data_IF_702077441419
#
_entry.id   IF_702077441419
#
_cell.length_a   1.000
_cell.length_b   1.000
_cell.length_c   1.000
_cell.angle_alpha   90.00
_cell.angle_beta   90.00
_cell.angle_gamma   90.00
#
_symmetry.space_group_name_H-M   'P 1'
#
loop_
_entity.id
_entity.type
_entity.pdbx_description
1 polymer ?
#
# COMPACT_ATOMS: atom_id res chain seq x y z
N UNK A 1 6.96 -10.32 -4.50
CA UNK A 1 6.45 -10.92 -4.39
C UNK A 1 5.22 -12.25 -5.49
N UNK A 2 5.32 -11.84 -6.53
CA UNK A 2 4.93 -12.74 -7.19
C UNK A 2 6.04 -13.66 -7.91
N UNK A 3 7.27 -13.72 -7.80
CA UNK A 3 8.26 -14.28 -8.42
C UNK A 3 8.51 -14.45 -9.74
N UNK A 4 8.57 -12.85 -9.85
CA UNK A 4 8.74 -12.49 -11.63
C UNK A 4 7.57 -13.12 -12.61
N UNK A 5 6.31 -13.74 -11.97
CA UNK A 5 5.72 -13.54 -13.05
C UNK A 5 4.84 -12.89 -13.47
N UNK A 6 4.52 -11.89 -12.81
CA UNK A 6 3.39 -10.48 -12.90
C UNK A 6 4.36 -9.39 -12.70
N UNK A 7 3.94 -8.16 -14.11
CA UNK A 7 4.59 -7.55 -14.07
C UNK A 7 3.13 -6.64 -13.61
N UNK A 8 3.93 -5.74 -12.51
CA UNK A 8 2.89 -4.46 -11.84
C UNK A 8 3.29 -2.85 -12.42
N UNK A 9 2.28 -2.27 -12.53
CA UNK A 9 2.65 -0.75 -13.61
C UNK A 9 1.53 -0.09 -12.51
N UNK A 10 1.98 1.10 -11.75
CA UNK A 10 1.67 2.16 -11.34
C UNK A 10 1.68 3.14 -11.76
N UNK A 11 0.52 4.23 -12.17
CA UNK A 11 0.46 5.16 -12.78
C UNK A 11 -0.40 6.60 -11.67
N UNK A 12 0.38 7.16 -12.35
CA UNK A 12 -0.81 8.09 -10.94
C UNK A 12 -1.81 8.85 -12.02
N UNK A 13 -3.02 8.96 -11.63
CA UNK A 13 -4.21 9.73 -12.25
C UNK A 13 -4.60 10.70 -11.30
N UNK A 14 -4.45 12.20 -12.26
CA UNK A 14 -4.57 13.21 -11.47
C UNK A 14 -6.46 13.61 -11.82
N UNK A 15 -7.08 13.41 -10.94
CA UNK A 15 -8.60 13.78 -10.64
C UNK A 15 -9.02 15.39 -11.04
N UNK A 16 -7.89 16.00 -11.43
CA UNK A 16 -7.99 17.62 -12.02
C UNK A 16 -7.83 17.38 -13.48
N UNK A 17 -7.35 16.12 -13.83
CA UNK A 17 -7.44 16.55 -15.06
C UNK A 17 -6.21 16.93 -15.64
N UNK A 18 -5.20 17.59 -14.80
CA UNK A 18 -3.53 18.43 -14.95
C UNK A 18 -2.61 17.32 -15.61
N UNK A 19 -2.90 16.22 -16.17
CA UNK A 19 -1.89 15.25 -16.62
C UNK A 19 -1.37 16.08 -17.84
N UNK A 20 0.28 16.09 -17.87
CA UNK A 20 0.90 16.91 -18.96
C UNK A 20 0.85 18.14 -18.85
N UNK A 21 0.20 19.07 -17.59
CA UNK A 21 -0.12 20.12 -17.73
C UNK A 21 1.71 21.10 -17.22
N UNK A 22 1.59 21.89 -18.05
CA UNK A 22 3.36 22.59 -18.53
C UNK A 22 3.15 23.72 -16.89
N UNK A 23 2.10 23.79 -16.47
CA UNK A 23 2.29 24.76 -15.40
C UNK A 23 0.72 24.17 -14.48
N UNK A 24 1.09 23.07 -13.75
CA UNK A 24 0.04 22.11 -12.95
C UNK A 24 -0.48 22.96 -11.62
N UNK A 25 -0.11 23.89 -11.14
CA UNK A 25 -0.26 24.53 -10.63
C UNK A 25 -1.31 25.54 -10.77
N UNK A 26 -1.08 26.38 -12.09
CA UNK A 26 -2.05 27.17 -12.69
C UNK A 26 -3.60 26.69 -13.01
N UNK A 27 -3.02 25.61 -13.54
CA UNK A 27 -4.40 24.54 -14.18
C UNK A 27 -5.76 24.22 -13.03
N UNK A 28 -4.57 23.42 -12.01
CA UNK A 28 -5.23 23.23 -10.76
C UNK A 28 -5.99 24.44 -9.98
N UNK A 29 -5.25 25.13 -10.29
CA UNK A 29 -6.26 26.59 -9.39
C UNK A 29 -7.26 27.24 -10.14
N UNK A 30 -7.04 27.21 -11.56
CA UNK A 30 -8.39 27.41 -12.51
C UNK A 30 -9.48 26.65 -12.65
N UNK A 31 -9.08 25.14 -12.34
CA UNK A 31 -10.09 24.06 -12.00
C UNK A 31 -10.86 24.01 -10.71
N UNK A 32 -10.08 24.81 -9.68
CA UNK A 32 -10.99 24.74 -8.10
C UNK A 32 -11.85 25.99 -8.36
N UNK A 33 -11.28 26.91 -9.21
CA UNK A 33 -12.16 28.24 -9.70
C UNK A 33 -13.59 28.05 -10.05
N UNK A 34 -13.30 27.11 -11.12
CA UNK A 34 -14.39 26.77 -12.19
C UNK A 34 -15.40 25.73 -11.08
N UNK A 35 -15.13 24.72 -10.25
CA UNK A 35 -15.45 24.15 -9.49
C UNK A 35 -16.33 24.26 -8.56
N UNK A 36 -16.17 25.96 -8.06
CA UNK A 36 -16.43 26.56 -6.79
C UNK A 36 -18.35 26.50 -6.36
N UNK A 37 -18.82 26.62 -7.46
CA UNK A 37 -20.19 27.16 -7.26
C UNK A 37 -21.00 25.24 -7.09
N UNK A 38 -20.35 24.51 -7.69
CA UNK A 38 -20.54 23.05 -7.76
C UNK A 38 -20.14 22.27 -6.42
N UNK A 39 -19.50 23.44 -5.95
CA UNK A 39 -18.48 22.35 -5.04
C UNK A 39 -19.26 22.96 -3.89
N UNK A 40 -19.73 24.24 -3.54
CA UNK A 40 -20.99 24.93 -2.71
C UNK A 40 -22.25 23.82 -2.69
N UNK A 41 -22.79 24.10 -3.68
CA UNK A 41 -24.29 23.04 -3.88
C UNK A 41 -24.32 21.70 -3.52
N UNK A 42 -22.94 20.77 -3.59
CA UNK A 42 -22.56 19.66 -3.18
C UNK A 42 -22.30 19.35 -1.56
N UNK A 43 -21.77 20.65 -0.92
CA UNK A 43 -21.18 20.71 0.51
C UNK A 43 -19.84 20.30 0.38
N UNK A 44 -19.15 19.90 -0.04
CA UNK A 44 -17.78 19.04 -0.24
C UNK A 44 -16.53 19.38 -1.91
N UNK A 45 -15.37 19.50 -1.91
CA UNK A 45 -14.70 20.01 -3.08
C UNK A 45 -14.42 18.96 -3.84
N UNK A 46 -15.23 19.06 -5.09
CA UNK A 46 -15.20 17.61 -6.64
C UNK A 46 -13.48 18.03 -7.41
N UNK A 47 -12.46 19.34 -6.94
CA UNK A 47 -11.53 19.01 -7.62
C UNK A 47 -10.24 18.96 -6.70
N UNK A 48 -9.43 18.64 -6.58
CA UNK A 48 -7.94 18.83 -5.93
C UNK A 48 -7.06 17.49 -5.78
N UNK A 49 -6.22 17.64 -5.22
CA UNK A 49 -5.53 16.26 -5.08
C UNK A 49 -6.13 15.14 -4.43
N UNK A 50 -6.96 15.33 -3.79
CA UNK A 50 -7.79 14.73 -2.57
C UNK A 50 -8.84 13.50 -3.51
N UNK A 51 -8.75 13.99 -4.87
CA UNK A 51 -9.26 13.39 -5.89
C UNK A 51 -8.66 12.42 -6.73
N UNK A 52 -7.15 12.19 -6.60
CA UNK A 52 -6.15 11.88 -7.53
C UNK A 52 -6.22 10.29 -7.04
N UNK A 53 -5.75 9.53 -7.86
CA UNK A 53 -5.68 8.08 -7.53
C UNK A 53 -4.31 7.80 -8.04
N UNK A 54 -4.05 6.27 -7.91
CA UNK A 54 -3.22 5.29 -8.56
C UNK A 54 -3.51 4.42 -9.19
N UNK A 55 -4.09 4.62 -10.81
CA UNK A 55 -4.10 3.26 -11.60
C UNK A 55 -3.31 2.07 -11.45
N UNK A 56 -3.14 0.66 -11.27
CA UNK A 56 -2.68 -0.20 -10.75
C UNK A 56 -3.18 -1.08 -12.12
N UNK A 57 -1.89 -1.57 -12.67
CA UNK A 57 -2.30 -2.71 -13.68
C UNK A 57 -1.41 -3.98 -13.40
N UNK A 58 -1.84 -4.84 -13.84
CA UNK A 58 -1.05 -6.27 -13.28
C UNK A 58 -1.09 -6.73 -15.42
N UNK A 59 0.06 -7.40 -16.08
CA UNK A 59 -0.06 -7.30 -17.40
C UNK A 59 -0.89 -6.44 -18.26
N UNK A 60 -0.85 -5.24 -17.49
CA UNK A 60 -1.54 -4.57 -18.59
C UNK A 60 -2.61 -4.70 -18.49
N UNK A 61 -2.99 -5.28 -17.70
CA UNK A 61 -5.00 -5.44 -17.31
C UNK A 61 -4.98 -4.56 -15.77
N UNK A 62 -6.12 -3.86 -15.89
CA UNK A 62 -6.75 -2.84 -14.44
C UNK A 62 -6.94 -3.91 -13.56
N UNK A 63 -5.84 -3.99 -12.04
CA UNK A 63 -5.93 -4.70 -11.16
C UNK A 63 -7.26 -4.95 -10.22
N UNK A 64 -7.84 -3.81 -10.47
CA UNK A 64 -9.35 -3.35 -9.54
C UNK A 64 -10.76 -4.43 -10.56
N UNK A 65 -10.56 -4.68 -11.81
CA UNK A 65 -11.26 -5.32 -12.33
C UNK A 65 -11.04 -6.77 -12.73
N UNK A 66 -9.61 -7.16 -12.82
CA UNK A 66 -9.18 -8.14 -13.27
C UNK A 66 -8.49 -8.78 -12.34
N UNK A 67 -7.86 -8.00 -11.22
CA UNK A 67 -7.53 -9.25 -10.66
C UNK A 67 -8.11 -10.08 -9.43
N UNK A 68 -6.89 -11.44 -9.20
CA UNK A 68 -8.13 -12.09 -8.17
C UNK A 68 -7.72 -11.47 -6.61
N UNK A 69 -8.58 -12.21 -5.76
CA UNK A 69 -8.39 -11.41 -4.60
C UNK A 69 -7.08 -11.41 -3.67
N UNK A 70 -6.46 -12.72 -4.00
CA UNK A 70 -4.67 -13.10 -3.69
C UNK A 70 -3.94 -11.99 -4.71
N UNK A 71 -4.28 -11.35 -5.36
CA UNK A 71 -3.41 -10.37 -6.76
C UNK A 71 -3.58 -9.02 -5.48
N UNK A 72 -5.17 -8.97 -5.68
CA UNK A 72 -5.03 -7.76 -4.86
C UNK A 72 -4.73 -7.17 -3.51
N UNK A 73 -4.46 -8.53 -2.32
CA UNK A 73 -3.65 -8.44 -1.53
C UNK A 73 -2.05 -8.18 -1.48
N UNK A 74 -1.36 -9.18 -2.59
CA UNK A 74 -0.47 -9.39 -2.80
C UNK A 74 -0.39 -7.70 -2.72
N UNK A 75 -0.60 -6.92 -4.26
CA UNK A 75 -0.86 -5.39 -4.30
C UNK A 75 -0.42 -4.54 -2.93
N UNK A 76 -1.45 -4.98 -2.53
CA UNK A 76 -1.84 -3.83 -1.16
C UNK A 76 -0.73 -4.23 0.12
N UNK A 77 -0.17 -5.26 0.02
CA UNK A 77 1.06 -5.79 0.62
C UNK A 77 2.10 -4.96 0.01
N UNK A 78 2.11 -5.16 -1.28
CA UNK A 78 3.85 -4.88 -2.17
C UNK A 78 3.82 -3.25 -1.80
N UNK A 79 2.50 -2.49 -2.15
CA UNK A 79 2.93 -1.35 -2.27
C UNK A 79 2.76 -0.87 -0.56
N UNK A 80 2.59 -1.10 0.71
CA UNK A 80 2.70 -0.75 1.93
C UNK A 80 3.90 -1.15 2.32
N UNK A 81 5.11 -2.13 1.78
CA UNK A 81 6.03 -2.76 1.82
C UNK A 81 7.41 -1.40 0.87
N UNK A 82 6.18 -0.51 0.12
CA UNK A 82 6.99 0.10 -0.74
C UNK A 82 7.30 1.39 -0.15
N UNK A 83 6.16 1.72 0.42
CA UNK A 83 6.08 2.96 1.55
C UNK A 83 7.19 2.73 2.90
N UNK A 84 7.44 1.73 3.23
CA UNK A 84 8.48 1.89 4.07
C UNK A 84 9.74 2.15 3.59
N UNK A 85 10.44 1.89 2.51
CA UNK A 85 11.46 1.91 1.78
C UNK A 85 11.15 3.65 1.69
N UNK A 86 10.14 4.00 1.17
CA UNK A 86 10.37 5.76 0.79
C UNK A 86 10.23 5.87 2.12
N UNK A 87 9.64 5.85 3.57
CA UNK A 87 9.99 6.63 4.33
C UNK A 87 11.21 6.28 5.33
N UNK A 88 11.97 5.40 4.63
CA UNK A 88 13.38 5.60 5.31
C UNK A 88 14.17 5.92 4.71
N UNK A 89 13.79 6.03 3.06
CA UNK A 89 15.10 6.99 2.44
C UNK A 89 14.75 8.38 2.71
N UNK A 90 13.47 9.28 2.66
CA UNK A 90 13.19 10.38 3.65
C UNK A 90 13.80 10.71 4.51
N UNK A 91 13.39 10.11 5.68
CA UNK A 91 13.87 10.32 7.00
C UNK A 91 15.25 10.26 7.88
N UNK A 92 15.54 8.97 6.69
CA UNK A 92 16.83 8.04 7.66
C UNK A 92 16.83 6.96 9.06
N UNK A 93 15.40 7.38 8.81
CA UNK A 93 15.42 5.77 10.41
C UNK A 93 14.82 4.95 9.55
N UNK A 94 14.58 3.72 9.72
CA UNK A 94 14.06 2.62 9.55
C UNK A 94 12.92 2.87 10.55
N UNK A 95 11.40 2.55 9.93
CA UNK A 95 10.08 2.69 10.74
C UNK A 95 10.06 1.14 11.25
N UNK A 96 9.24 1.11 12.49
CA UNK A 96 8.46 0.22 13.06
C UNK A 96 7.34 -0.57 12.00
N UNK A 97 7.73 -1.73 11.94
CA UNK A 97 6.49 -2.58 10.86
C UNK A 97 5.43 -3.02 11.98
N UNK A 98 4.08 -2.77 11.67
CA UNK A 98 3.24 -3.76 12.50
C UNK A 98 2.38 -4.36 11.42
N UNK A 99 2.47 -6.04 11.31
CA UNK A 99 1.86 -6.96 9.94
C UNK A 99 1.00 -7.61 11.65
N UNK A 100 -0.30 -7.28 11.05
CA UNK A 100 -1.35 -8.10 11.86
C UNK A 100 -2.31 -8.99 10.93
N UNK A 101 -1.81 -9.87 11.63
CA UNK A 101 -2.52 -11.46 10.48
C UNK A 101 -2.41 -11.67 9.32
N UNK A 102 -1.26 -10.85 8.59
CA UNK A 102 -1.27 -11.06 7.18
C UNK A 102 -0.51 -12.60 6.69
N UNK A 103 0.44 -13.27 7.64
CA UNK A 103 0.76 -14.46 7.13
C UNK A 103 -0.83 -15.50 6.52
N UNK A 104 -1.79 -15.47 7.55
CA UNK A 104 -2.83 -16.18 6.77
C UNK A 104 -3.54 -15.95 6.23
N UNK A 105 -3.05 -14.75 4.90
CA UNK A 105 -3.58 -14.62 3.47
C UNK A 105 -2.47 -14.59 2.52
N UNK A 106 -0.95 -15.66 3.03
CA UNK A 106 -0.36 -15.42 1.73
C UNK A 106 0.05 -16.98 1.80
N UNK A 107 0.35 -17.52 1.02
CA UNK A 107 0.85 -18.88 0.62
C UNK A 107 2.30 -18.74 0.74
N UNK A 108 2.94 -20.13 1.51
CA UNK A 108 4.22 -20.27 1.98
C UNK A 108 5.57 -19.56 1.45
N UNK A 109 5.24 -19.07 -0.19
CA UNK A 109 6.21 -18.78 -1.01
C UNK A 109 6.51 -17.07 -0.19
N UNK A 110 5.14 -16.51 -0.84
CA UNK A 110 4.72 -15.15 -0.36
C UNK A 110 5.62 -14.27 1.56
N UNK A 111 4.90 -15.93 1.85
CA UNK A 111 5.30 -15.84 3.79
C UNK A 111 6.93 -15.65 3.92
N UNK A 112 7.07 -15.84 3.19
CA UNK A 112 8.98 -16.35 2.63
C UNK A 112 9.45 -14.97 2.26
N UNK A 113 9.06 -14.54 1.40
CA UNK A 113 9.31 -13.58 0.79
C UNK A 113 9.16 -12.18 1.89
N UNK A 114 8.25 -12.14 2.37
CA UNK A 114 7.03 -11.19 3.73
C UNK A 114 8.28 -10.94 4.43
N UNK A 115 9.04 -12.20 5.07
CA UNK A 115 9.75 -12.23 6.35
C UNK A 115 11.06 -11.80 6.35
N UNK A 116 11.54 -11.81 4.44
CA UNK A 116 13.01 -11.69 3.96
C UNK A 116 12.86 -10.28 3.90
N UNK A 117 11.39 -9.70 3.25
CA UNK A 117 11.34 -7.98 3.01
C UNK A 117 11.62 -7.65 4.30
N UNK A 118 11.27 -7.80 5.60
CA UNK A 118 11.26 -7.31 6.87
C UNK A 118 12.28 -7.12 7.87
N UNK A 119 13.42 -7.87 7.05
CA UNK A 119 14.69 -8.32 7.67
C UNK A 119 15.66 -6.97 7.66
N UNK A 120 15.81 -6.44 8.33
CA UNK A 120 16.46 -5.25 9.21
C UNK A 120 15.60 -3.85 9.56
N UNK A 121 14.28 -4.28 10.06
CA UNK A 121 12.87 -3.20 10.34
C UNK A 121 12.59 -4.03 11.88
N UNK A 122 12.64 -3.21 12.74
CA UNK A 122 11.83 -3.84 13.95
C UNK A 122 10.32 -4.03 13.64
N UNK A 123 9.92 -5.23 13.42
CA UNK A 123 8.92 -5.69 13.04
C UNK A 123 7.92 -6.58 14.51
N UNK A 124 6.68 -6.52 14.23
CA UNK A 124 6.40 -6.86 14.94
C UNK A 124 4.61 -7.47 14.27
N UNK A 125 4.83 -8.90 14.59
CA UNK A 125 3.53 -9.43 13.59
C UNK A 125 2.93 -10.60 14.41
N UNK A 126 1.59 -10.39 14.22
CA UNK A 126 0.74 -11.32 14.96
C UNK A 126 0.39 -12.04 13.66
N UNK A 127 0.52 -13.36 14.46
CA UNK A 127 -0.46 -14.95 13.47
C UNK A 127 -1.10 -15.94 14.59
N UNK A 128 -1.56 -16.86 14.12
CA UNK A 128 -2.22 -17.82 14.87
C UNK A 128 -1.25 -19.02 14.76
N UNK A 129 -0.99 -19.43 14.27
CA UNK A 129 -0.06 -20.36 14.21
C UNK A 129 1.08 -20.47 12.35
N UNK A 130 2.12 -20.50 13.06
CA UNK A 130 3.58 -20.17 12.40
C UNK A 130 5.01 -20.78 12.64
N UNK A 131 5.83 -21.28 11.67
CA UNK A 131 7.07 -21.86 12.21
C UNK A 131 8.47 -20.87 11.75
N UNK A 132 8.85 -20.15 12.60
CA UNK A 132 9.84 -18.96 11.88
C UNK A 132 10.78 -19.70 11.89
N UNK A 133 11.24 -19.88 10.26
CA UNK A 133 13.23 -19.87 10.01
C UNK A 133 14.23 -19.48 11.14
N UNK A 134 13.67 -17.88 11.55
CA UNK A 134 14.32 -17.43 12.39
C UNK A 134 14.26 -16.87 13.96
N UNK A 135 15.15 -17.09 14.62
CA UNK A 135 15.05 -16.61 16.03
C UNK A 135 14.44 -15.47 16.09
N UNK A 136 13.15 -15.30 16.26
CA UNK A 136 12.53 -14.08 16.68
C UNK A 136 11.85 -14.40 18.33
N UNK A 137 12.00 -13.47 18.97
CA UNK A 137 11.17 -13.20 20.23
C UNK A 137 9.89 -13.44 20.16
N UNK A 138 8.99 -14.83 20.55
CA UNK A 138 7.62 -15.28 20.56
C UNK A 138 7.35 -15.07 21.49
N UNK A 139 5.83 -14.32 21.75
CA UNK A 139 5.26 -14.04 22.42
C UNK A 139 4.00 -14.87 22.10
N UNK A 140 3.79 -15.51 23.37
CA UNK A 140 1.97 -16.53 23.42
C UNK A 140 0.83 -15.72 23.88
N UNK A 141 -0.28 -15.56 23.31
CA UNK A 141 -0.81 -14.98 24.10
C UNK A 141 -2.20 -16.05 23.67
N UNK A 142 -2.51 -16.75 24.89
CA UNK A 142 -4.04 -17.19 25.36
C UNK A 142 -5.11 -16.39 26.31
N UNK A 143 -6.32 -16.76 25.99
CA UNK A 143 -7.75 -16.14 26.81
C UNK A 143 -6.96 -14.77 27.33
N UNK A 144 -6.58 -14.03 26.25
CA UNK A 144 -6.05 -12.45 26.85
C UNK A 144 -4.93 -12.10 27.69
N UNK A 145 -4.18 -13.69 27.93
CA UNK A 145 -2.90 -13.19 28.85
C UNK A 145 -1.51 -14.26 27.73
N UNK A 146 -0.44 -13.13 28.33
CA UNK A 146 0.46 -13.23 27.72
C UNK A 146 1.04 -14.93 28.27
N UNK A 147 1.22 -15.88 27.73
CA UNK A 147 1.97 -17.08 28.28
C UNK A 147 3.18 -17.06 27.87
N UNK A 148 3.99 -17.26 29.30
CA UNK A 148 5.83 -17.49 28.78
C UNK A 148 6.38 -18.81 28.75
#
# INVERSE_FOLDING_TARGET
LSSEKETLKLSYESGSKTDGAQNIQDELYKAIVASRQKDKDLGFCTVGPHRDDIKIEIDGKDSRKFASQGQQRTIALAMKLGEVVIYKNEIGEPPVLLLDDVLSELDNTRQTLLLEMTQGFQTLLTCTEYTLPNPAKRIRICDGRVVV
#
